data_IF_905171155635
#
_entry.id   IF_905171155635
#
_cell.length_a   1.000
_cell.length_b   1.000
_cell.length_c   1.000
_cell.angle_alpha   90.00
_cell.angle_beta   90.00
_cell.angle_gamma   90.00
#
_symmetry.space_group_name_H-M   'P 1'
#
loop_
_entity.id
_entity.type
_entity.pdbx_description
1 polymer ?
2 non-polymer ?
3 non-polymer ?
4 water ?
#
# COMPACT_ATOMS: atom_id res chain seq x y z
N UNK A 3 -25.44 3.60 -0.03
CA UNK A 3 -25.87 3.35 -1.44
C UNK A 3 -24.74 3.36 -2.46
N UNK A 4 -23.87 4.38 -2.39
CA UNK A 4 -22.64 4.37 -3.17
C UNK A 4 -21.72 3.31 -2.59
N UNK A 5 -21.04 2.57 -3.45
CA UNK A 5 -20.05 1.62 -3.01
C UNK A 5 -18.83 2.38 -2.51
N UNK A 6 -18.30 2.01 -1.34
CA UNK A 6 -17.12 2.71 -0.85
C UNK A 6 -15.94 1.79 -0.91
N UNK A 7 -14.86 2.26 -1.52
CA UNK A 7 -13.65 1.44 -1.68
C UNK A 7 -12.48 2.19 -1.09
N UNK A 8 -11.78 1.54 -0.17
CA UNK A 8 -10.53 2.06 0.39
C UNK A 8 -9.39 1.46 -0.39
N UNK A 9 -8.51 2.31 -0.89
CA UNK A 9 -7.37 1.82 -1.65
C UNK A 9 -6.09 2.18 -0.88
N UNK A 10 -5.31 1.18 -0.55
CA UNK A 10 -4.07 1.40 0.20
C UNK A 10 -3.05 2.11 -0.70
N UNK A 11 -2.07 2.78 -0.10
CA UNK A 11 -1.07 3.52 -0.86
C UNK A 11 0.20 2.74 -1.11
N UNK A 12 1.03 2.52 -0.09
CA UNK A 12 2.30 1.81 -0.29
C UNK A 12 2.01 0.36 -0.67
N UNK A 13 2.64 -0.10 -1.73
CA UNK A 13 2.46 -1.47 -2.18
C UNK A 13 1.24 -1.68 -3.05
N UNK A 14 0.47 -0.61 -3.26
CA UNK A 14 -0.73 -0.71 -4.10
C UNK A 14 -0.78 0.41 -5.15
N UNK A 15 -0.59 1.65 -4.70
CA UNK A 15 -0.47 2.80 -5.60
C UNK A 15 0.99 3.16 -5.81
N UNK A 16 1.76 3.11 -4.72
CA UNK A 16 3.15 3.58 -4.74
C UNK A 16 4.09 2.40 -4.57
N UNK A 17 5.17 2.37 -5.36
CA UNK A 17 6.06 1.23 -5.33
C UNK A 17 7.10 1.41 -4.21
N UNK A 18 6.68 1.12 -2.98
CA UNK A 18 7.55 1.14 -1.79
C UNK A 18 8.70 0.13 -1.94
N UNK A 19 8.40 -1.11 -2.35
CA UNK A 19 9.43 -2.16 -2.41
C UNK A 19 10.59 -1.83 -3.36
N UNK A 20 10.26 -1.42 -4.58
CA UNK A 20 11.25 -1.07 -5.59
C UNK A 20 12.03 0.19 -5.24
N UNK A 21 11.35 1.17 -4.65
CA UNK A 21 12.00 2.44 -4.28
C UNK A 21 12.96 2.23 -3.13
N UNK A 22 12.51 1.46 -2.14
CA UNK A 22 13.35 1.12 -1.01
C UNK A 22 14.61 0.38 -1.53
N UNK A 23 14.41 -0.66 -2.35
CA UNK A 23 15.58 -1.46 -2.77
C UNK A 23 16.61 -0.61 -3.51
N UNK A 24 16.15 0.21 -4.44
CA UNK A 24 17.02 1.09 -5.19
C UNK A 24 17.83 2.01 -4.26
N UNK A 25 17.14 2.63 -3.31
CA UNK A 25 17.78 3.60 -2.44
C UNK A 25 18.67 2.94 -1.41
N UNK A 26 18.27 1.75 -0.96
CA UNK A 26 19.09 0.98 -0.04
C UNK A 26 20.44 0.61 -0.69
N UNK A 27 20.35 0.06 -1.90
CA UNK A 27 21.53 -0.32 -2.67
C UNK A 27 22.43 0.87 -2.98
N UNK A 28 21.85 2.02 -3.34
CA UNK A 28 22.66 3.19 -3.64
C UNK A 28 23.38 3.72 -2.38
N UNK A 29 22.69 3.68 -1.24
CA UNK A 29 23.26 4.22 -0.01
C UNK A 29 24.20 3.24 0.69
N UNK A 30 23.93 1.95 0.55
CA UNK A 30 24.71 0.93 1.23
C UNK A 30 25.22 -0.10 0.22
N UNK A 31 26.09 0.33 -0.72
CA UNK A 31 26.47 -0.56 -1.80
C UNK A 31 27.28 -1.79 -1.37
N UNK A 32 27.69 -1.84 -0.10
CA UNK A 32 28.54 -2.94 0.35
C UNK A 32 27.83 -3.83 1.34
N UNK A 33 26.54 -3.58 1.51
CA UNK A 33 25.70 -4.41 2.34
C UNK A 33 24.98 -5.43 1.46
N UNK A 34 24.62 -6.59 2.04
CA UNK A 34 23.77 -7.49 1.28
C UNK A 34 22.35 -6.92 1.24
N UNK A 35 21.58 -7.34 0.23
CA UNK A 35 20.20 -6.88 0.09
C UNK A 35 19.26 -8.06 -0.19
N UNK A 36 17.97 -7.76 -0.31
CA UNK A 36 17.00 -8.81 -0.65
C UNK A 36 16.35 -8.43 -1.97
N UNK A 37 16.61 -9.24 -2.99
CA UNK A 37 15.99 -9.08 -4.30
C UNK A 37 14.49 -9.19 -4.12
N UNK A 38 13.72 -8.49 -4.93
CA UNK A 38 12.26 -8.48 -4.75
C UNK A 38 11.65 -9.89 -4.84
N UNK A 39 12.20 -10.71 -5.74
CA UNK A 39 11.73 -12.10 -5.88
C UNK A 39 11.87 -12.87 -4.58
N UNK A 40 12.82 -12.46 -3.74
CA UNK A 40 13.13 -13.15 -2.48
C UNK A 40 12.49 -12.54 -1.24
N UNK A 41 11.79 -11.42 -1.43
CA UNK A 41 11.05 -10.83 -0.32
C UNK A 41 9.98 -11.79 0.19
N UNK A 42 9.88 -11.90 1.51
CA UNK A 42 8.83 -12.66 2.18
C UNK A 42 8.44 -11.98 3.49
N UNK A 43 7.15 -11.91 3.76
CA UNK A 43 6.62 -11.28 4.97
C UNK A 43 6.50 -9.79 4.73
N UNK A 44 5.47 -9.18 5.32
CA UNK A 44 5.17 -7.77 5.14
C UNK A 44 6.34 -6.86 5.48
N UNK A 45 6.96 -7.10 6.64
CA UNK A 45 7.98 -6.17 7.17
C UNK A 45 9.35 -6.31 6.53
N UNK A 46 9.71 -5.33 5.71
CA UNK A 46 11.01 -5.25 5.08
C UNK A 46 12.13 -5.29 6.16
N UNK A 47 11.95 -4.50 7.22
CA UNK A 47 12.97 -4.36 8.29
C UNK A 47 13.29 -5.70 8.96
N UNK A 48 12.25 -6.51 9.20
CA UNK A 48 12.43 -7.81 9.85
C UNK A 48 13.25 -8.78 8.99
N UNK A 49 12.97 -8.84 7.69
CA UNK A 49 13.73 -9.73 6.83
C UNK A 49 15.20 -9.27 6.67
N UNK A 50 15.40 -7.97 6.57
CA UNK A 50 16.76 -7.44 6.49
C UNK A 50 17.49 -7.68 7.81
N UNK A 51 16.76 -7.59 8.90
CA UNK A 51 17.31 -7.83 10.24
C UNK A 51 17.75 -9.26 10.44
N UNK A 52 17.10 -10.17 9.71
CA UNK A 52 17.38 -11.59 9.70
C UNK A 52 18.54 -11.88 8.75
N UNK A 53 18.80 -10.96 7.83
CA UNK A 53 19.82 -11.17 6.81
C UNK A 53 21.24 -10.89 7.31
N UNK A 54 21.38 -9.89 8.18
CA UNK A 54 22.66 -9.58 8.84
C UNK A 54 22.49 -8.54 9.95
N UNK A 55 23.39 -8.55 10.95
CA UNK A 55 23.42 -7.62 12.10
C UNK A 55 23.31 -6.12 11.75
N UNK A 56 22.32 -5.45 12.31
CA UNK A 56 22.17 -4.00 12.19
C UNK A 56 21.59 -3.53 10.86
N UNK A 57 21.08 -4.48 10.07
CA UNK A 57 20.52 -4.16 8.78
C UNK A 57 19.07 -3.66 8.90
N UNK A 58 18.39 -4.04 9.96
CA UNK A 58 17.07 -3.50 10.24
C UNK A 58 17.14 -1.98 10.34
N UNK A 59 18.14 -1.48 11.08
CA UNK A 59 18.26 -0.06 11.36
C UNK A 59 18.66 0.70 10.11
N UNK A 60 19.51 0.09 9.29
CA UNK A 60 19.90 0.67 8.00
C UNK A 60 18.70 0.73 7.02
N UNK A 61 17.89 -0.33 6.98
CA UNK A 61 16.64 -0.34 6.18
C UNK A 61 15.76 0.82 6.62
N UNK A 62 15.53 0.93 7.93
CA UNK A 62 14.64 1.97 8.48
C UNK A 62 15.10 3.35 8.07
N UNK A 63 16.42 3.57 8.05
CA UNK A 63 16.99 4.88 7.72
C UNK A 63 16.67 5.30 6.26
N UNK A 64 16.35 4.33 5.40
CA UNK A 64 15.97 4.65 4.03
C UNK A 64 14.60 5.31 3.98
N UNK A 65 13.60 4.67 4.58
CA UNK A 65 12.26 5.28 4.55
C UNK A 65 12.05 6.43 5.52
N UNK A 66 12.95 6.59 6.50
CA UNK A 66 12.93 7.78 7.33
C UNK A 66 13.56 9.00 6.65
N UNK A 67 14.22 8.80 5.52
CA UNK A 67 14.94 9.91 4.87
C UNK A 67 13.98 10.80 4.11
N UNK A 68 14.30 12.09 4.04
CA UNK A 68 13.47 13.02 3.28
C UNK A 68 13.39 12.57 1.83
N UNK A 69 12.24 12.83 1.22
CA UNK A 69 11.94 12.47 -0.16
C UNK A 69 11.73 11.02 -0.50
N UNK A 70 11.86 10.14 0.49
CA UNK A 70 11.63 8.74 0.19
C UNK A 70 10.21 8.49 -0.28
N UNK A 71 9.22 8.94 0.48
CA UNK A 71 7.82 8.69 0.09
C UNK A 71 7.48 9.51 -1.13
N UNK A 72 7.94 10.77 -1.18
CA UNK A 72 7.56 11.59 -2.31
C UNK A 72 8.01 11.03 -3.67
N UNK A 73 9.19 10.41 -3.67
CA UNK A 73 9.83 10.00 -4.92
C UNK A 73 9.47 8.58 -5.32
N UNK A 74 8.59 7.91 -4.57
CA UNK A 74 8.08 6.61 -5.01
C UNK A 74 7.37 6.70 -6.36
N UNK A 75 7.65 5.73 -7.22
CA UNK A 75 7.02 5.67 -8.53
C UNK A 75 5.67 5.00 -8.37
N UNK A 76 4.65 5.47 -9.11
CA UNK A 76 3.42 4.71 -9.05
C UNK A 76 3.58 3.28 -9.59
N UNK A 77 2.76 2.35 -9.11
CA UNK A 77 2.77 1.01 -9.68
C UNK A 77 2.06 1.04 -11.03
N UNK A 78 2.40 0.11 -11.97
CA UNK A 78 1.77 0.11 -13.31
C UNK A 78 0.26 0.05 -13.21
N UNK A 79 -0.41 0.90 -13.99
CA UNK A 79 -1.87 0.92 -14.03
C UNK A 79 -2.59 1.55 -12.83
N UNK A 80 -1.85 1.87 -11.77
CA UNK A 80 -2.50 2.31 -10.52
C UNK A 80 -3.22 3.64 -10.60
N UNK A 81 -2.55 4.65 -11.14
CA UNK A 81 -3.12 6.00 -11.26
C UNK A 81 -4.33 5.97 -12.19
N UNK A 82 -4.17 5.34 -13.35
CA UNK A 82 -5.27 5.18 -14.31
C UNK A 82 -6.48 4.46 -13.71
N UNK A 83 -6.22 3.36 -12.99
CA UNK A 83 -7.34 2.58 -12.40
C UNK A 83 -8.09 3.35 -11.33
N UNK A 84 -7.37 3.97 -10.41
CA UNK A 84 -8.02 4.72 -9.34
C UNK A 84 -8.79 5.92 -9.87
N UNK A 85 -8.23 6.61 -10.85
CA UNK A 85 -8.96 7.71 -11.49
C UNK A 85 -10.26 7.23 -12.12
N UNK A 86 -10.18 6.15 -12.88
CA UNK A 86 -11.38 5.55 -13.47
C UNK A 86 -12.37 5.10 -12.40
N UNK A 87 -11.85 4.44 -11.37
CA UNK A 87 -12.66 3.93 -10.29
C UNK A 87 -13.45 5.04 -9.59
N UNK A 88 -12.76 6.14 -9.26
CA UNK A 88 -13.42 7.29 -8.60
C UNK A 88 -14.51 7.95 -9.47
N UNK A 89 -14.35 7.92 -10.79
CA UNK A 89 -15.30 8.56 -11.70
C UNK A 89 -16.53 7.68 -11.95
N UNK A 90 -16.51 6.44 -11.45
CA UNK A 90 -17.63 5.52 -11.64
C UNK A 90 -18.82 5.99 -10.85
N UNK A 91 -20.01 5.80 -11.43
CA UNK A 91 -21.25 6.15 -10.75
C UNK A 91 -21.36 5.33 -9.48
N UNK A 92 -21.94 5.93 -8.44
CA UNK A 92 -22.19 5.19 -7.19
C UNK A 92 -20.93 4.55 -6.61
N UNK A 93 -19.80 5.25 -6.70
CA UNK A 93 -18.53 4.70 -6.21
C UNK A 93 -17.71 5.83 -5.61
N UNK A 94 -17.40 5.71 -4.33
CA UNK A 94 -16.54 6.66 -3.59
C UNK A 94 -15.26 5.95 -3.26
N UNK A 95 -14.14 6.58 -3.58
CA UNK A 95 -12.81 6.00 -3.38
C UNK A 95 -12.06 6.83 -2.37
N UNK A 96 -11.47 6.17 -1.37
CA UNK A 96 -10.57 6.83 -0.43
C UNK A 96 -9.22 6.16 -0.48
N UNK A 97 -8.16 6.93 -0.31
CA UNK A 97 -6.83 6.38 -0.22
C UNK A 97 -6.56 6.27 1.28
N UNK A 98 -6.35 5.03 1.75
CA UNK A 98 -6.21 4.76 3.17
C UNK A 98 -4.82 4.22 3.45
N UNK A 99 -4.02 4.99 4.17
CA UNK A 99 -2.60 4.72 4.26
C UNK A 99 -2.12 4.94 5.68
N UNK A 100 -1.10 4.18 6.08
CA UNK A 100 -0.51 4.30 7.41
C UNK A 100 0.83 5.03 7.32
N UNK A 101 1.01 6.06 8.17
CA UNK A 101 2.32 6.67 8.14
C UNK A 101 3.30 5.84 8.98
N UNK A 102 4.60 6.07 8.79
CA UNK A 102 5.62 5.46 9.64
C UNK A 102 5.68 6.22 10.97
N UNK A 103 6.43 5.70 11.93
CA UNK A 103 6.43 6.29 13.28
C UNK A 103 7.05 7.69 13.27
N UNK A 104 8.11 7.86 12.47
CA UNK A 104 8.81 9.14 12.36
C UNK A 104 8.02 10.00 11.37
N UNK A 105 7.46 11.10 11.87
CA UNK A 105 6.40 11.82 11.14
C UNK A 105 6.90 13.11 10.50
N UNK A 106 8.22 13.35 10.53
CA UNK A 106 8.76 14.62 9.95
C UNK A 106 8.37 14.87 8.52
N UNK A 107 8.48 13.82 7.68
CA UNK A 107 8.33 13.93 6.22
C UNK A 107 7.15 13.11 5.69
N UNK A 108 6.87 11.97 6.30
CA UNK A 108 5.99 10.98 5.67
C UNK A 108 4.55 11.52 5.42
N UNK A 109 3.84 11.99 6.47
CA UNK A 109 2.51 12.52 6.17
C UNK A 109 2.53 13.59 5.09
N UNK A 110 3.38 14.60 5.24
CA UNK A 110 3.51 15.64 4.22
C UNK A 110 3.73 15.08 2.81
N UNK A 111 4.72 14.20 2.66
CA UNK A 111 5.07 13.67 1.32
C UNK A 111 3.96 12.83 0.69
N UNK A 112 3.21 12.14 1.55
CA UNK A 112 2.08 11.35 1.07
C UNK A 112 0.99 12.27 0.51
N UNK A 113 0.69 13.37 1.20
CA UNK A 113 -0.25 14.34 0.64
C UNK A 113 0.24 14.90 -0.69
N UNK A 114 1.53 15.24 -0.72
CA UNK A 114 2.19 15.79 -1.92
C UNK A 114 2.13 14.82 -3.09
N UNK A 115 2.34 13.53 -2.81
CA UNK A 115 2.36 12.49 -3.85
C UNK A 115 0.95 12.37 -4.46
N UNK A 116 -0.06 12.39 -3.60
CA UNK A 116 -1.47 12.30 -4.06
C UNK A 116 -1.82 13.52 -4.92
N UNK A 117 -1.40 14.71 -4.49
CA UNK A 117 -1.62 15.92 -5.29
C UNK A 117 -0.99 15.79 -6.67
N UNK A 118 0.23 15.27 -6.69
CA UNK A 118 1.02 15.12 -7.91
C UNK A 118 0.32 14.19 -8.91
N UNK A 119 -0.12 13.02 -8.45
CA UNK A 119 -0.69 12.01 -9.37
C UNK A 119 -2.20 12.08 -9.57
N UNK A 120 -2.95 12.64 -8.60
CA UNK A 120 -4.41 12.68 -8.66
C UNK A 120 -5.02 14.07 -8.66
N UNK A 121 -4.22 15.08 -8.32
CA UNK A 121 -4.65 16.47 -8.35
C UNK A 121 -5.13 16.94 -6.99
N UNK A 122 -5.17 18.27 -6.80
CA UNK A 122 -5.64 18.95 -5.58
C UNK A 122 -6.97 18.39 -5.06
N UNK A 123 -7.91 18.12 -5.96
CA UNK A 123 -9.24 17.76 -5.50
C UNK A 123 -9.28 16.38 -4.84
N UNK A 124 -8.30 15.56 -5.15
CA UNK A 124 -8.28 14.22 -4.61
C UNK A 124 -7.76 14.17 -3.19
N UNK A 125 -7.13 15.26 -2.72
CA UNK A 125 -6.64 15.32 -1.33
C UNK A 125 -7.74 15.08 -0.28
N UNK A 126 -8.97 15.51 -0.57
CA UNK A 126 -10.16 15.27 0.26
C UNK A 126 -10.42 13.76 0.52
N UNK A 127 -9.81 12.90 -0.29
CA UNK A 127 -10.08 11.45 -0.25
C UNK A 127 -9.03 10.69 0.56
N UNK A 128 -8.09 11.39 1.20
CA UNK A 128 -7.02 10.69 1.92
C UNK A 128 -7.44 10.45 3.37
N UNK A 129 -7.23 9.22 3.84
CA UNK A 129 -7.41 8.89 5.24
C UNK A 129 -6.07 8.36 5.74
N UNK A 130 -5.42 9.09 6.64
CA UNK A 130 -4.19 8.63 7.27
C UNK A 130 -4.47 8.02 8.62
N UNK A 131 -4.08 6.76 8.81
CA UNK A 131 -4.44 6.08 10.06
C UNK A 131 -3.52 4.88 10.26
N UNK A 132 -3.19 4.57 11.50
CA UNK A 132 -2.45 3.32 11.76
C UNK A 132 -3.42 2.14 11.90
N UNK A 133 -4.72 2.44 12.01
CA UNK A 133 -5.70 1.40 12.23
C UNK A 133 -6.75 1.49 11.14
N UNK A 134 -6.72 0.53 10.22
CA UNK A 134 -7.65 0.55 9.11
C UNK A 134 -8.99 -0.08 9.46
N UNK A 135 -9.03 -0.82 10.56
CA UNK A 135 -10.26 -1.54 10.94
C UNK A 135 -11.33 -0.56 11.39
N UNK A 136 -10.92 0.64 11.76
CA UNK A 136 -11.90 1.65 12.21
C UNK A 136 -12.39 2.53 11.06
N UNK A 137 -11.89 2.28 9.85
CA UNK A 137 -12.44 2.95 8.67
C UNK A 137 -13.45 2.00 8.03
N UNK A 138 -14.66 2.50 7.77
CA UNK A 138 -15.73 1.66 7.24
C UNK A 138 -15.86 1.84 5.74
N UNK A 139 -16.13 0.74 5.04
CA UNK A 139 -16.21 0.75 3.61
C UNK A 139 -16.63 -0.65 3.19
N UNK A 140 -16.90 -0.83 1.91
CA UNK A 140 -17.32 -2.15 1.39
C UNK A 140 -16.10 -3.01 1.05
N UNK A 141 -15.03 -2.33 0.63
CA UNK A 141 -13.82 -2.99 0.15
C UNK A 141 -12.60 -2.27 0.66
N UNK A 142 -11.58 -3.05 1.01
CA UNK A 142 -10.22 -2.54 1.29
C UNK A 142 -9.24 -3.29 0.39
N UNK A 143 -8.55 -2.58 -0.50
CA UNK A 143 -7.58 -3.18 -1.39
C UNK A 143 -6.21 -2.82 -0.83
N UNK A 144 -5.46 -3.84 -0.34
CA UNK A 144 -4.32 -3.59 0.52
C UNK A 144 -3.38 -4.78 0.42
N UNK A 145 -2.09 -4.50 0.29
CA UNK A 145 -1.10 -5.58 0.10
C UNK A 145 -0.69 -6.29 1.37
N UNK A 146 -1.06 -5.74 2.54
CA UNK A 146 -0.73 -6.37 3.82
C UNK A 146 -1.69 -7.51 4.14
N UNK A 147 -1.18 -8.75 4.34
CA UNK A 147 -2.07 -9.88 4.61
C UNK A 147 -2.84 -9.78 5.92
N UNK A 148 -2.20 -9.27 6.97
CA UNK A 148 -2.79 -9.25 8.32
C UNK A 148 -3.24 -7.84 8.67
N UNK A 149 -4.53 -7.56 8.53
CA UNK A 149 -5.03 -6.22 8.82
C UNK A 149 -5.93 -6.29 10.04
N UNK A 150 -5.40 -5.83 11.17
CA UNK A 150 -6.11 -5.89 12.44
C UNK A 150 -6.00 -4.57 13.19
N UNK A 151 -6.74 -4.46 14.29
CA UNK A 151 -6.80 -3.19 15.01
C UNK A 151 -7.93 -3.22 16.02
N UNK A 152 -8.42 -2.04 16.38
CA UNK A 152 -9.44 -1.90 17.43
C UNK A 152 -10.80 -2.50 17.10
N UNK A 153 -11.13 -2.60 15.81
CA UNK A 153 -12.43 -3.13 15.44
C UNK A 153 -12.32 -4.62 15.07
N UNK A 154 -12.90 -5.51 15.92
CA UNK A 154 -12.75 -6.94 15.67
C UNK A 154 -13.48 -7.40 14.40
N UNK A 155 -14.53 -6.69 13.99
CA UNK A 155 -15.26 -7.09 12.79
C UNK A 155 -15.41 -5.91 11.83
N UNK A 156 -14.34 -5.62 11.04
CA UNK A 156 -14.36 -4.47 10.12
C UNK A 156 -15.48 -4.61 9.11
N UNK A 157 -15.98 -3.51 8.59
CA UNK A 157 -17.12 -3.61 7.66
C UNK A 157 -16.69 -3.98 6.25
N UNK A 158 -15.42 -3.75 5.92
CA UNK A 158 -14.93 -4.02 4.57
C UNK A 158 -14.56 -5.47 4.37
N UNK A 159 -14.58 -5.90 3.12
CA UNK A 159 -13.91 -7.14 2.70
C UNK A 159 -12.50 -6.73 2.30
N UNK A 160 -11.48 -7.36 2.88
CA UNK A 160 -10.12 -7.09 2.49
C UNK A 160 -9.75 -7.91 1.27
N UNK A 161 -9.45 -7.22 0.16
CA UNK A 161 -8.96 -7.91 -1.05
C UNK A 161 -7.47 -7.71 -1.06
N UNK A 162 -6.72 -8.82 -1.07
CA UNK A 162 -5.26 -8.75 -1.00
C UNK A 162 -4.67 -8.35 -2.33
N UNK A 163 -3.95 -7.23 -2.34
CA UNK A 163 -3.30 -6.77 -3.56
C UNK A 163 -1.94 -7.46 -3.69
N UNK A 164 -1.66 -8.10 -4.82
CA UNK A 164 -0.42 -8.91 -4.87
C UNK A 164 0.80 -8.03 -4.82
N UNK A 165 1.79 -8.48 -4.04
CA UNK A 165 3.11 -7.83 -3.94
C UNK A 165 4.16 -8.94 -3.81
N UNK A 166 5.44 -8.62 -4.06
CA UNK A 166 6.51 -9.61 -3.92
C UNK A 166 6.46 -10.33 -2.57
N UNK A 167 6.23 -9.59 -1.49
CA UNK A 167 6.24 -10.16 -0.15
C UNK A 167 5.08 -11.11 0.14
N UNK A 168 4.01 -11.06 -0.68
CA UNK A 168 2.80 -11.87 -0.39
C UNK A 168 2.39 -12.83 -1.52
N UNK A 169 3.11 -12.81 -2.64
CA UNK A 169 2.67 -13.50 -3.84
C UNK A 169 2.57 -15.01 -3.67
N UNK A 170 3.25 -15.56 -2.65
CA UNK A 170 3.29 -17.01 -2.49
C UNK A 170 2.32 -17.50 -1.44
N UNK A 171 1.67 -16.55 -0.76
CA UNK A 171 0.78 -16.87 0.35
C UNK A 171 -0.52 -17.55 -0.06
N UNK A 172 -0.81 -18.68 0.57
CA UNK A 172 -2.09 -19.30 0.38
C UNK A 172 -3.05 -18.65 1.38
N UNK A 173 -4.10 -18.01 0.88
CA UNK A 173 -5.07 -17.33 1.74
C UNK A 173 -6.12 -18.30 2.24
N UNK A 174 -6.69 -18.07 3.42
CA UNK A 174 -7.86 -18.82 3.89
C UNK A 174 -9.04 -18.57 2.94
N UNK A 175 -9.54 -19.66 2.28
CA UNK A 175 -10.33 -19.67 1.05
C UNK A 175 -11.30 -18.51 0.77
N UNK A 176 -12.11 -18.08 1.77
CA UNK A 176 -12.99 -16.95 1.46
C UNK A 176 -12.23 -15.74 0.89
N UNK A 177 -11.01 -15.52 1.35
CA UNK A 177 -10.20 -14.36 0.96
C UNK A 177 -9.77 -14.42 -0.48
N UNK A 178 -9.59 -13.24 -1.05
CA UNK A 178 -9.58 -12.99 -2.48
C UNK A 178 -8.42 -12.03 -2.79
N UNK A 179 -7.85 -12.11 -3.99
CA UNK A 179 -6.74 -11.22 -4.40
C UNK A 179 -7.12 -10.33 -5.55
N UNK A 180 -6.52 -9.14 -5.58
CA UNK A 180 -6.40 -8.37 -6.82
C UNK A 180 -4.94 -8.50 -7.28
N UNK A 181 -4.72 -9.10 -8.44
CA UNK A 181 -3.37 -9.55 -8.76
C UNK A 181 -2.43 -8.42 -9.22
N UNK A 182 -3.01 -7.35 -9.75
CA UNK A 182 -2.33 -6.14 -10.23
C UNK A 182 -3.45 -5.26 -10.73
N UNK A 183 -3.14 -4.02 -11.10
CA UNK A 183 -4.16 -3.12 -11.61
C UNK A 183 -4.62 -3.52 -13.01
N UNK A 184 -3.88 -4.38 -13.70
CA UNK A 184 -4.32 -4.95 -14.98
C UNK A 184 -5.38 -6.03 -14.80
N UNK A 185 -5.42 -6.64 -13.62
CA UNK A 185 -6.45 -7.59 -13.21
C UNK A 185 -7.82 -6.90 -13.18
N UNK A 186 -8.90 -7.67 -13.07
CA UNK A 186 -10.22 -7.13 -13.31
C UNK A 186 -10.83 -6.62 -12.00
N UNK A 187 -10.45 -5.39 -11.64
CA UNK A 187 -10.89 -4.77 -10.40
C UNK A 187 -12.37 -4.37 -10.47
N UNK A 188 -12.86 -4.00 -11.65
CA UNK A 188 -14.30 -3.69 -11.80
C UNK A 188 -15.19 -4.86 -11.40
N UNK A 189 -14.80 -6.07 -11.82
CA UNK A 189 -15.54 -7.29 -11.43
C UNK A 189 -15.60 -7.45 -9.93
N UNK A 190 -14.51 -7.12 -9.23
CA UNK A 190 -14.47 -7.21 -7.77
C UNK A 190 -15.42 -6.23 -7.13
N UNK A 191 -15.37 -4.98 -7.60
CA UNK A 191 -16.29 -3.94 -7.11
C UNK A 191 -17.75 -4.32 -7.35
N UNK A 192 -18.03 -4.74 -8.57
CA UNK A 192 -19.39 -5.14 -8.97
C UNK A 192 -19.96 -6.27 -8.14
N UNK A 193 -19.11 -7.20 -7.69
CA UNK A 193 -19.54 -8.29 -6.83
C UNK A 193 -20.07 -7.78 -5.48
N UNK A 194 -19.70 -6.55 -5.11
CA UNK A 194 -20.10 -5.97 -3.82
C UNK A 194 -21.29 -5.02 -3.93
N UNK A 195 -21.68 -4.66 -5.15
CA UNK A 195 -22.75 -3.70 -5.36
C UNK A 195 -24.10 -4.36 -5.07
N UNK A 196 -25.08 -3.60 -4.51
CA UNK A 196 -26.31 -4.19 -3.99
C UNK A 196 -27.06 -5.01 -5.01
N UNK A 197 -27.85 -5.88 -4.61
X LIG B 1 4.30 4.26 6.05
X LIG B 1 4.25 2.97 5.45
X LIG B 1 5.61 2.29 5.49
X LIG B 1 5.58 1.48 6.83
X LIG B 1 4.16 1.17 7.13
X LIG B 1 3.34 2.10 6.31
X LIG B 1 2.69 1.42 5.10
X LIG B 1 1.83 0.40 5.51
X LIG B 1 0.45 0.20 4.74
X LIG B 1 -0.38 1.56 4.71
X LIG B 1 0.85 -0.06 3.19
X LIG B 1 -0.31 -0.93 5.32
X LIG B 1 6.44 0.28 6.74
X LIG B 1 7.26 0.03 7.87
X LIG B 1 8.10 -1.06 7.88
X LIG B 1 8.89 -1.30 9.00
X LIG B 1 8.94 -0.41 10.05
X LIG B 1 10.07 -0.95 11.44
X LIG B 1 8.16 -1.95 6.81
X LIG B 1 8.93 -2.92 6.88
X LIG B 1 7.36 -1.74 5.66
X LIG B 1 6.49 -0.61 5.62
X LIG B 1 5.79 -0.42 4.62
X LIG C 1 -17.71 8.11 -8.22
X LIG D 1 0.52 -1.19 1.68
#
# INVERSE_FOLDING_TARGET
>A
GGRALRVLVNMDGVLADFEGGFLRKFRARFPDQPFIALEDRRGFWVSEQYGRLRPGLSEKAISIWESKNFFFELEPLPGAVEAVKEMASLQNTDVFICTSPIKMFKYCPYEKYAWVEKYFGPDFLEQIVLTRDKTVVSADLLIDDRPDITGAEPTPSWEHVLFTACHNQHLQLQPPRRRLHSWADDWKAILDSKRPC
>B hetero
1 BVP O3' C3' C2' C1' O4' C4' C5' O5' P O1P O2P O3P N1 C6 C5 C5A C5B BR C4 O4 N3 C2 O2
>C hetero
1 MG MG
>D hetero
1 MG MG
#
